data_IF_483606672674
#
_entry.id   IF_483606672674
#
_cell.length_a   1.000
_cell.length_b   1.000
_cell.length_c   1.000
_cell.angle_alpha   90.00
_cell.angle_beta   90.00
_cell.angle_gamma   90.00
#
_symmetry.space_group_name_H-M   'P 1'
#
loop_
_entity.id
_entity.type
_entity.pdbx_description
1 polymer ?
#
# COMPACT_ATOMS: atom_id res chain seq x y z
N UNK A 1 2.18 1.63 -13.01
CA UNK A 1 2.96 2.23 -13.63
C UNK A 1 2.87 2.08 -14.72
N UNK A 2 1.64 2.41 -15.66
CA UNK A 2 1.20 1.86 -17.02
C UNK A 2 2.25 2.11 -18.08
N UNK A 3 2.34 3.41 -17.59
CA UNK A 3 3.26 4.39 -18.71
C UNK A 3 4.81 3.49 -18.98
N UNK A 4 5.58 2.76 -18.17
CA UNK A 4 6.30 2.18 -18.44
C UNK A 4 6.47 0.57 -18.48
N UNK A 5 5.40 0.71 -19.15
CA UNK A 5 5.20 -0.90 -19.30
C UNK A 5 4.76 -1.33 -21.20
N UNK A 6 5.08 -2.62 -21.79
CA UNK A 6 5.19 -2.41 -22.66
C UNK A 6 3.53 -2.72 -23.75
N UNK A 7 2.55 -2.10 -22.76
CA UNK A 7 1.80 -2.20 -22.87
C UNK A 7 0.66 -0.81 -23.38
N UNK A 8 1.62 0.01 -23.51
CA UNK A 8 1.49 1.80 -24.21
C UNK A 8 2.25 1.72 -24.81
N UNK A 9 1.36 2.40 -25.87
CA UNK A 9 2.64 2.89 -27.07
C UNK A 9 2.50 4.29 -27.16
N UNK A 10 3.32 5.07 -27.47
CA UNK A 10 3.38 6.78 -28.00
C UNK A 10 2.43 6.75 -29.38
N UNK A 11 1.59 7.30 -28.78
CA UNK A 11 0.57 7.90 -29.83
C UNK A 11 0.47 8.97 -30.94
N UNK A 12 1.84 9.85 -31.06
CA UNK A 12 2.09 10.89 -31.44
C UNK A 12 2.54 10.59 -32.40
N UNK A 13 2.73 9.23 -33.13
CA UNK A 13 2.75 9.02 -34.49
C UNK A 13 1.88 10.17 -35.61
N UNK A 14 1.97 10.63 -36.59
CA UNK A 14 1.42 11.35 -37.40
C UNK A 14 0.25 10.36 -38.16
N UNK A 15 -0.99 10.86 -38.22
CA UNK A 15 -1.93 9.46 -38.95
C UNK A 15 -1.21 9.65 -40.07
N UNK A 16 -1.50 8.20 -40.65
CA UNK A 16 -0.49 8.18 -41.89
C UNK A 16 -1.78 8.32 -42.97
N UNK A 17 -2.87 8.60 -42.69
CA UNK A 17 -3.90 9.27 -43.89
C UNK A 17 -4.05 11.21 -43.90
N UNK A 18 -3.95 11.07 -42.77
CA UNK A 18 -4.18 12.99 -42.80
C UNK A 18 -2.82 13.51 -42.23
N UNK A 19 -1.37 12.85 -42.20
CA UNK A 19 -0.22 13.53 -41.58
C UNK A 19 -0.45 14.38 -40.62
N UNK A 20 -1.26 14.42 -39.65
CA UNK A 20 -1.73 15.67 -38.79
C UNK A 20 -1.15 14.81 -37.07
N UNK A 21 -0.11 15.42 -36.38
CA UNK A 21 0.26 14.97 -35.30
C UNK A 21 -1.20 14.66 -34.28
N UNK A 22 -1.43 13.63 -33.65
CA UNK A 22 -2.49 14.02 -32.27
C UNK A 22 -2.19 15.45 -32.02
N UNK A 23 -3.25 15.76 -31.67
CA UNK A 23 -3.38 16.93 -30.96
C UNK A 23 -3.73 16.72 -29.42
N UNK A 24 -2.87 16.30 -29.05
CA UNK A 24 -2.61 16.00 -27.74
C UNK A 24 -1.73 17.14 -26.61
N UNK A 25 -2.34 17.58 -25.98
CA UNK A 25 -1.24 18.68 -24.87
C UNK A 25 -0.57 17.74 -24.92
N UNK A 26 1.05 18.72 -24.56
CA UNK A 26 1.95 17.52 -24.27
C UNK A 26 1.68 17.19 -22.76
N UNK A 27 1.83 15.66 -22.55
CA UNK A 27 2.00 15.26 -21.17
C UNK A 27 2.79 15.64 -20.80
N UNK A 28 2.59 15.65 -19.24
CA UNK A 28 3.40 16.48 -18.48
C UNK A 28 4.89 15.62 -18.65
N UNK A 29 6.24 16.28 -18.62
CA UNK A 29 7.45 15.75 -18.69
C UNK A 29 7.68 14.71 -18.11
N UNK A 30 7.07 14.32 -16.56
CA UNK A 30 7.04 13.43 -15.74
C UNK A 30 6.53 12.16 -16.55
N UNK A 31 5.90 12.12 -17.17
CA UNK A 31 5.06 10.97 -17.95
C UNK A 31 5.70 10.17 -19.32
N UNK A 32 6.49 11.74 -19.85
CA UNK A 32 7.54 11.25 -20.89
C UNK A 32 8.72 10.60 -20.47
N UNK A 33 9.16 10.81 -19.02
CA UNK A 33 10.62 10.68 -18.48
C UNK A 33 10.19 8.94 -17.74
N UNK A 34 8.76 8.81 -17.28
CA UNK A 34 8.32 7.17 -16.99
C UNK A 34 8.66 6.47 -18.13
N UNK A 35 7.68 7.23 -19.20
CA UNK A 35 7.56 6.10 -20.77
C UNK A 35 9.10 5.64 -21.40
N UNK A 36 9.90 7.07 -20.84
CA UNK A 36 11.25 6.77 -21.48
C UNK A 36 12.15 6.01 -20.70
N UNK A 37 11.83 5.40 -19.74
CA UNK A 37 12.54 5.00 -18.34
C UNK A 37 13.85 5.94 -18.15
N UNK A 38 13.92 6.84 -18.01
CA UNK A 38 14.39 7.94 -17.67
C UNK A 38 14.36 8.74 -16.11
N UNK A 39 15.62 8.97 -15.40
CA UNK A 39 15.01 9.62 -14.14
C UNK A 39 13.80 11.12 -14.30
N UNK A 40 12.96 10.43 -13.14
CA UNK A 40 11.99 11.70 -12.92
C UNK A 40 12.46 12.59 -11.80
N UNK A 41 12.48 13.64 -11.90
CA UNK A 41 12.98 14.84 -11.58
C UNK A 41 11.90 15.58 -10.97
N UNK A 42 10.62 15.46 -11.22
CA UNK A 42 9.66 16.43 -11.38
C UNK A 42 9.48 16.04 -10.21
N UNK A 43 8.53 16.85 -9.17
CA UNK A 43 7.77 16.74 -7.90
C UNK A 43 6.50 16.97 -7.90
N UNK A 44 5.49 16.93 -9.12
CA UNK A 44 4.10 16.94 -9.46
C UNK A 44 3.60 16.00 -8.66
N UNK A 45 2.27 16.19 -8.89
CA UNK A 45 1.35 15.09 -8.24
C UNK A 45 1.51 13.14 -9.31
N UNK A 46 1.59 12.21 -7.98
CA UNK A 46 1.79 11.18 -8.92
C UNK A 46 3.32 10.97 -9.48
N UNK A 47 4.32 11.92 -9.06
CA UNK A 47 6.24 11.49 -8.54
C UNK A 47 6.16 10.68 -7.63
N UNK A 48 6.91 9.92 -8.34
CA UNK A 48 8.06 9.29 -7.62
C UNK A 48 8.41 9.86 -5.93
N UNK A 49 8.91 11.45 -6.02
CA UNK A 49 8.54 11.86 -4.87
C UNK A 49 7.60 11.62 -3.72
N UNK A 50 6.35 12.78 -4.60
CA UNK A 50 5.62 12.91 -3.78
C UNK A 50 5.16 11.35 -3.10
N UNK A 51 5.23 10.17 -4.06
CA UNK A 51 4.43 9.21 -3.54
C UNK A 51 4.99 8.74 -2.26
N UNK A 52 6.72 8.62 -2.18
CA UNK A 52 7.61 8.60 -1.20
C UNK A 52 7.40 9.07 -0.25
N UNK A 53 6.84 10.82 -0.48
CA UNK A 53 7.13 11.62 0.75
C UNK A 53 5.57 11.32 1.87
N UNK A 54 4.50 11.31 0.75
CA UNK A 54 2.97 10.49 1.53
C UNK A 54 2.96 9.59 1.82
N UNK A 55 3.39 8.49 1.67
CA UNK A 55 3.31 7.26 2.48
C UNK A 55 4.26 7.13 4.10
N UNK A 56 5.44 7.91 3.98
CA UNK A 56 6.62 8.15 4.67
C UNK A 56 5.54 8.97 6.03
N UNK A 57 5.06 10.42 5.61
CA UNK A 57 4.71 10.84 6.38
C UNK A 57 3.17 10.52 7.21
N UNK A 58 2.59 9.25 6.22
CA UNK A 58 1.54 8.64 6.79
C UNK A 58 2.10 7.43 8.00
N UNK A 59 2.87 7.24 7.78
CA UNK A 59 4.18 6.67 8.52
C UNK A 59 4.39 6.89 9.98
N UNK A 60 4.94 8.12 9.60
CA UNK A 60 5.09 8.92 10.75
C UNK A 60 3.92 9.37 11.63
N UNK A 61 2.91 9.72 11.26
CA UNK A 61 1.40 9.85 11.41
C UNK A 61 1.09 8.50 12.42
N UNK A 62 1.02 7.23 11.95
CA UNK A 62 1.40 5.94 12.56
C UNK A 62 2.47 5.87 14.09
N UNK A 63 3.18 5.56 13.75
CA UNK A 63 4.14 5.75 14.94
C UNK A 63 4.12 7.09 15.61
N UNK A 64 3.45 8.47 15.83
CA UNK A 64 2.87 8.91 16.34
C UNK A 64 1.91 8.16 17.43
N UNK A 65 0.74 8.11 16.62
CA UNK A 65 -0.24 7.54 17.51
C UNK A 65 0.00 6.28 18.10
N UNK A 66 0.79 5.50 17.76
CA UNK A 66 1.53 4.34 18.88
C UNK A 66 2.43 4.47 19.74
N UNK A 67 3.21 6.12 19.84
CA UNK A 67 4.01 6.40 20.82
C UNK A 67 2.55 7.30 22.23
N UNK A 68 1.52 7.70 21.41
CA UNK A 68 0.88 8.49 22.19
C UNK A 68 0.07 7.07 22.89
N UNK A 69 -0.48 5.85 22.20
CA UNK A 69 -0.94 4.52 22.62
C UNK A 69 -0.45 4.41 23.76
N UNK A 70 0.90 3.98 23.62
CA UNK A 70 1.82 3.61 24.62
C UNK A 70 1.53 4.14 26.04
N UNK A 71 1.79 5.67 25.99
CA UNK A 71 1.20 6.55 26.94
C UNK A 71 0.06 6.01 28.00
N UNK A 72 -0.89 6.31 27.13
CA UNK A 72 -2.03 5.82 27.46
C UNK A 72 -1.98 4.37 28.39
N UNK A 73 -1.78 3.15 27.60
CA UNK A 73 -1.86 1.90 27.73
C UNK A 73 -0.85 1.77 29.06
N UNK A 74 -0.29 2.68 29.80
CA UNK A 74 0.27 2.82 30.95
C UNK A 74 0.27 3.41 31.97
N UNK A 75 -1.09 4.22 31.75
CA UNK A 75 -1.92 4.59 32.83
C UNK A 75 -3.39 3.59 33.00
N UNK A 76 -3.53 2.87 32.06
CA UNK A 76 -4.27 1.11 32.32
C UNK A 76 -5.49 1.69 31.30
N UNK A 77 -5.51 2.31 30.22
CA UNK A 77 -6.46 2.66 29.21
C UNK A 77 -6.21 1.38 27.96
N UNK A 78 -7.30 0.98 27.76
CA UNK A 78 -7.44 0.15 26.55
C UNK A 78 -7.45 0.81 25.40
N UNK A 79 -5.99 0.68 24.70
CA UNK A 79 -6.10 1.08 23.41
C UNK A 79 -5.88 -0.23 21.73
N UNK A 80 -6.49 -1.19 22.43
CA UNK A 80 -6.15 -2.25 21.51
C UNK A 80 -6.07 -2.10 20.00
N UNK A 81 -7.97 -1.31 19.49
CA UNK A 81 -8.51 -1.58 18.48
C UNK A 81 -7.77 -0.27 17.74
N UNK A 82 -7.37 0.35 18.39
CA UNK A 82 -6.33 1.85 17.86
C UNK A 82 -4.85 1.43 17.67
N UNK A 83 -4.27 0.80 18.17
CA UNK A 83 -2.94 0.28 18.06
C UNK A 83 -2.96 -1.02 17.33
N UNK A 84 -4.13 -1.67 16.91
CA UNK A 84 -4.07 -2.63 15.75
C UNK A 84 -3.92 -1.52 14.51
N UNK A 85 -4.82 -0.74 14.40
CA UNK A 85 -5.31 0.45 13.04
C UNK A 85 -3.94 0.56 12.76
N UNK A 86 -3.27 1.37 13.86
CA UNK A 86 -1.73 2.30 13.63
C UNK A 86 -1.07 0.67 12.90
N UNK A 87 -1.08 -0.08 13.61
CA UNK A 87 0.32 -0.77 13.12
C UNK A 87 0.03 -1.21 11.79
N UNK A 88 -0.97 -1.57 11.38
CA UNK A 88 -1.92 -2.00 9.99
C UNK A 88 -1.92 -0.95 8.45
N UNK A 89 -1.47 0.35 9.04
CA UNK A 89 -1.23 1.40 8.86
C UNK A 89 0.15 1.33 7.95
N UNK A 90 0.96 1.27 9.61
CA UNK A 90 2.60 1.30 9.39
C UNK A 90 2.79 0.10 8.80
N UNK A 91 2.23 -0.76 8.67
CA UNK A 91 2.60 -2.31 7.56
C UNK A 91 2.56 -1.58 6.15
N UNK A 92 0.84 -1.36 5.55
CA UNK A 92 0.52 -1.07 4.72
C UNK A 92 1.23 0.26 4.08
N UNK A 93 1.66 1.07 4.72
CA UNK A 93 2.14 2.29 3.96
C UNK A 93 3.98 1.61 3.35
N UNK A 94 4.61 0.83 4.11
CA UNK A 94 6.01 0.19 3.79
C UNK A 94 5.47 -0.59 2.68
N UNK A 95 4.40 -1.78 2.88
CA UNK A 95 4.12 -2.44 1.85
C UNK A 95 4.46 -1.96 0.27
N UNK A 96 3.19 -0.55 0.75
CA UNK A 96 3.57 -0.12 -0.74
C UNK A 96 4.40 0.78 -1.53
N UNK A 97 5.28 1.43 -0.34
CA UNK A 97 6.56 2.06 -0.69
C UNK A 97 7.75 0.98 -1.08
N UNK A 98 7.62 -0.36 -0.51
CA UNK A 98 8.39 -1.90 -1.45
C UNK A 98 7.57 -2.18 -2.94
N UNK A 99 6.71 -2.31 -3.22
CA UNK A 99 6.28 -2.27 -4.09
C UNK A 99 6.31 -1.47 -5.41
N UNK A 100 6.79 -0.16 -4.65
CA UNK A 100 7.21 1.03 -5.60
C UNK A 100 8.57 1.14 -6.03
N UNK A 101 9.34 0.99 -4.76
CA UNK A 101 10.99 1.37 -4.95
C UNK A 101 11.40 -0.06 -4.67
N UNK A 102 11.12 -1.24 -4.60
CA UNK A 102 12.48 -2.68 -3.85
C UNK A 102 12.24 -3.21 -5.10
N UNK A 103 12.76 -4.35 -5.40
CA UNK A 103 12.73 -5.35 -6.25
C UNK A 103 11.19 -6.42 -5.79
N UNK A 104 10.74 -7.02 -6.67
CA UNK A 104 9.79 -8.06 -6.60
C UNK A 104 10.20 -8.70 -5.63
N UNK A 105 9.59 -9.21 -4.45
CA UNK A 105 9.95 -10.54 -4.15
C UNK A 105 9.74 -12.26 -4.62
N UNK A 106 11.00 -12.69 -4.85
CA UNK A 106 11.07 -13.98 -5.65
C UNK A 106 10.96 -15.15 -4.28
N UNK A 107 12.17 -14.84 -3.78
CA UNK A 107 12.13 -15.64 -2.73
C UNK A 107 13.19 -15.10 -1.40
N UNK A 108 13.29 -15.91 -0.32
CA UNK A 108 14.41 -15.74 0.99
C UNK A 108 15.51 -15.66 0.92
N UNK A 109 16.27 -16.14 -0.33
CA UNK A 109 17.85 -15.94 -0.77
C UNK A 109 18.37 -14.24 -1.48
N UNK A 110 17.25 -14.61 -2.48
CA UNK A 110 17.43 -13.39 -3.14
C UNK A 110 17.14 -12.15 -2.64
N UNK A 111 15.66 -11.97 -1.77
CA UNK A 111 15.49 -10.67 -0.87
C UNK A 111 16.71 -10.29 0.10
N UNK A 112 16.70 -11.50 0.78
CA UNK A 112 18.50 -10.78 1.10
C UNK A 112 19.49 -10.27 0.42
N UNK A 113 19.63 -9.94 -0.59
CA UNK A 113 20.65 -9.24 -1.49
C UNK A 113 19.93 -8.04 -2.28
N UNK A 114 18.50 -7.86 -2.15
CA UNK A 114 18.06 -6.84 -2.49
C UNK A 114 17.99 -5.38 -1.60
N UNK A 115 18.09 -4.59 -2.13
CA UNK A 115 17.97 -3.47 -1.54
C UNK A 115 16.52 -3.14 -0.98
N UNK A 116 15.88 -2.93 0.47
CA UNK A 116 14.84 -2.52 0.78
C UNK A 116 14.50 -0.85 1.19
N UNK A 117 13.68 -1.16 2.52
CA UNK A 117 13.66 0.26 2.87
C UNK A 117 13.72 0.66 4.41
N UNK A 118 14.09 1.34 4.46
CA UNK A 118 14.34 1.64 6.09
C UNK A 118 13.08 1.69 6.69
N UNK A 119 12.62 0.86 7.64
CA UNK A 119 11.30 0.84 8.20
C UNK A 119 11.39 1.41 9.47
N UNK A 120 10.76 2.59 9.43
CA UNK A 120 10.70 3.70 10.35
C UNK A 120 9.73 3.01 11.77
N UNK A 121 10.24 2.67 12.95
CA UNK A 121 8.73 2.20 13.96
C UNK A 121 8.72 3.31 14.89
N UNK A 122 9.20 4.38 15.26
CA UNK A 122 9.27 5.86 16.28
C UNK A 122 9.35 6.79 15.35
N UNK A 123 8.50 8.06 15.94
CA UNK A 123 8.52 9.02 15.57
C UNK A 123 10.09 10.05 15.01
N UNK A 124 10.25 10.30 14.62
CA UNK A 124 11.90 10.98 13.98
C UNK A 124 11.64 12.42 14.87
N UNK A 125 12.83 12.20 15.69
CA UNK A 125 12.75 13.76 16.94
C UNK A 125 14.21 14.70 16.53
N UNK A 126 14.77 13.82 15.34
CA UNK A 126 15.95 14.21 15.13
C UNK A 126 16.50 14.16 13.57
N UNK A 127 16.90 15.19 12.47
CA UNK A 127 17.29 15.14 11.66
C UNK A 127 18.11 13.48 11.53
N UNK A 128 17.51 12.75 10.95
CA UNK A 128 18.25 11.36 11.02
C UNK A 128 20.00 10.98 9.96
N UNK A 129 20.68 10.32 10.18
CA UNK A 129 21.63 10.36 9.34
C UNK A 129 20.89 9.19 8.58
N UNK A 130 21.70 9.10 7.00
CA UNK A 130 21.61 8.59 5.68
C UNK A 130 21.12 6.79 6.74
N UNK A 131 20.05 6.44 6.18
CA UNK A 131 19.66 5.06 6.61
C UNK A 131 20.16 4.26 5.41
N UNK A 132 20.50 3.09 5.69
CA UNK A 132 20.77 1.80 4.66
C UNK A 132 19.54 1.09 4.12
N UNK A 133 19.56 1.19 2.61
CA UNK A 133 19.18 -0.10 1.88
C UNK A 133 19.40 -1.21 1.64
N UNK A 134 20.88 -1.06 2.00
CA UNK A 134 21.71 -2.72 1.13
C UNK A 134 21.65 -3.37 2.31
N UNK A 135 22.40 -4.27 1.60
CA UNK A 135 22.00 -6.17 2.70
C UNK A 135 22.44 -5.94 3.89
N UNK A 136 23.05 -4.93 4.42
CA UNK A 136 23.82 -4.56 5.60
C UNK A 136 22.25 -4.35 6.64
N UNK A 137 22.52 -4.75 7.45
CA UNK A 137 21.28 -4.81 8.77
C UNK A 137 21.54 -3.62 9.62
N UNK A 138 20.99 -2.93 9.27
CA UNK A 138 20.61 -1.41 10.11
C UNK A 138 20.21 -2.11 11.35
N UNK A 139 20.45 -1.67 12.56
CA UNK A 139 19.71 -1.99 14.12
C UNK A 139 19.47 -0.58 14.38
N UNK A 140 18.25 -0.53 15.17
CA UNK A 140 17.74 0.61 15.65
C UNK A 140 16.97 0.17 17.44
N UNK A 141 16.09 1.29 17.45
CA UNK A 141 15.25 0.57 18.63
C UNK A 141 13.52 0.79 18.61
N UNK A 142 12.58 0.05 18.51
CA UNK A 142 11.23 -0.23 18.53
C UNK A 142 10.67 1.08 19.91
N UNK A 143 9.51 1.43 19.59
CA UNK A 143 8.61 1.90 20.94
C UNK A 143 8.76 1.32 22.23
N UNK A 144 9.17 0.28 22.12
CA UNK A 144 9.45 -0.31 23.21
C UNK A 144 10.78 -0.04 24.15
N UNK A 145 11.77 0.04 23.43
CA UNK A 145 13.09 0.02 23.84
C UNK A 145 13.64 -0.93 23.02
N UNK A 146 13.11 -2.07 22.83
CA UNK A 146 13.54 -3.38 22.19
C UNK A 146 14.62 -2.65 20.87
N UNK A 147 15.55 -3.69 20.60
CA UNK A 147 16.59 -4.05 19.33
C UNK A 147 15.41 -4.33 18.13
N UNK A 148 15.39 -3.58 17.23
CA UNK A 148 14.93 -3.73 16.21
C UNK A 148 15.49 -3.26 14.92
N UNK A 149 14.61 -3.59 13.74
CA UNK A 149 15.60 -3.75 12.40
C UNK A 149 15.02 -2.85 11.49
N UNK A 150 15.83 -1.44 11.57
CA UNK A 150 15.17 -0.07 11.17
C UNK A 150 15.71 0.08 9.30
N UNK A 151 16.40 -0.72 8.96
CA UNK A 151 17.33 -0.80 7.61
C UNK A 151 17.74 -1.92 7.04
N UNK A 152 17.89 -2.20 5.99
CA UNK A 152 18.68 -3.36 5.69
C UNK A 152 17.79 -3.98 4.28
N UNK A 153 18.01 -5.32 3.79
CA UNK A 153 17.41 -5.61 2.98
C UNK A 153 16.06 -5.91 2.58
N UNK A 154 15.29 -6.17 1.37
CA UNK A 154 13.81 -6.66 1.01
C UNK A 154 13.25 -7.63 1.98
N UNK A 155 14.18 -8.95 2.44
CA UNK A 155 14.14 -9.41 3.32
C UNK A 155 13.72 -8.96 4.84
N UNK A 156 14.32 -8.03 5.12
CA UNK A 156 14.18 -7.37 6.51
C UNK A 156 12.87 -6.40 6.64
N UNK A 157 13.07 -5.72 5.06
CA UNK A 157 11.62 -4.70 4.90
C UNK A 157 10.17 -5.83 5.30
N UNK A 158 10.07 -6.72 4.61
CA UNK A 158 8.93 -8.08 4.20
C UNK A 158 8.71 -8.41 5.70
N UNK A 159 9.96 -8.80 6.39
CA UNK A 159 9.73 -9.52 7.98
C UNK A 159 9.22 -8.22 8.95
N UNK A 160 9.41 -6.88 8.97
CA UNK A 160 8.80 -5.92 9.36
C UNK A 160 7.21 -5.80 9.29
N UNK A 161 7.13 -5.52 7.84
CA UNK A 161 5.33 -5.48 7.67
C UNK A 161 5.10 -6.88 7.93
N UNK A 162 5.31 -7.80 8.53
CA UNK A 162 4.75 -9.18 8.69
C UNK A 162 4.01 -9.39 10.16
N UNK A 163 5.46 -8.51 10.64
CA UNK A 163 5.63 -8.38 12.28
C UNK A 163 4.18 -7.69 12.77
N UNK A 164 3.85 -6.30 11.65
CA UNK A 164 3.50 -5.31 12.03
C UNK A 164 1.79 -5.58 11.95
N UNK A 165 1.81 -5.91 10.38
CA UNK A 165 0.52 -6.54 9.88
C UNK A 165 -0.12 -8.11 10.69
N UNK A 166 1.11 -8.82 11.14
CA UNK A 166 0.12 -9.91 12.33
C UNK A 166 -0.07 -9.32 13.40
N UNK A 167 0.55 -8.33 14.22
CA UNK A 167 0.17 -7.78 15.44
C UNK A 167 -1.09 -7.22 15.22
N UNK A 168 -1.12 -5.69 14.11
CA UNK A 168 -2.41 -5.52 13.93
C UNK A 168 -3.69 -6.31 13.60
N UNK A 169 -3.35 -7.35 13.01
CA UNK A 169 -4.83 -8.42 13.10
C UNK A 169 -5.21 -8.96 14.49
N UNK A 170 -4.61 -9.33 15.33
CA UNK A 170 -4.66 -9.46 16.82
C UNK A 170 -5.64 -8.74 17.45
N UNK A 171 -5.19 -7.49 17.34
CA UNK A 171 -5.68 -5.98 17.99
C UNK A 171 -6.82 -5.29 17.24
N UNK A 172 -6.93 -5.25 15.73
CA UNK A 172 -8.36 -4.89 15.38
C UNK A 172 -9.86 -5.06 15.68
N UNK A 173 -10.12 -4.22 15.69
CA UNK A 173 -11.86 -4.42 15.87
C UNK A 173 -12.44 -3.19 15.46
N UNK A 174 -13.99 -3.97 15.18
CA UNK A 174 -15.13 -2.46 14.73
C UNK A 174 -16.05 -2.21 15.51
N UNK A 175 -15.82 -2.54 16.88
CA UNK A 175 -16.65 -2.18 17.82
C UNK A 175 -16.74 -1.10 17.87
N UNK A 176 -15.49 0.08 17.84
CA UNK A 176 -15.38 1.27 18.68
C UNK A 176 -15.76 1.84 17.22
N UNK A 177 -15.86 1.51 16.09
CA UNK A 177 -15.94 2.15 14.94
C UNK A 177 -17.51 3.08 14.17
N UNK A 178 -18.08 4.24 14.38
CA UNK A 178 -18.93 4.46 13.92
C UNK A 178 -18.97 4.60 12.43
N UNK A 179 -18.43 4.41 11.56
CA UNK A 179 -18.18 3.94 10.09
C UNK A 179 -17.07 3.67 10.20
N UNK A 180 -16.98 1.60 10.40
CA UNK A 180 -15.92 0.60 10.06
C UNK A 180 -15.20 0.82 8.77
N UNK A 181 -16.05 1.57 7.65
CA UNK A 181 -15.30 1.22 6.66
C UNK A 181 -14.48 2.79 6.25
N UNK A 182 -14.24 3.84 7.53
CA UNK A 182 -13.37 5.06 7.08
C UNK A 182 -12.00 5.00 7.90
N UNK A 183 -12.20 3.37 8.40
CA UNK A 183 -11.09 2.96 9.04
C UNK A 183 -10.61 1.80 8.35
N UNK A 184 -8.85 1.15 9.01
CA UNK A 184 -8.51 -0.11 8.92
C UNK A 184 -9.49 -1.21 9.43
N UNK A 185 -10.47 -1.82 9.23
CA UNK A 185 -11.40 -2.56 10.22
C UNK A 185 -11.17 -3.97 9.69
N UNK A 186 -11.74 -4.90 10.28
CA UNK A 186 -11.01 -6.36 10.29
C UNK A 186 -10.86 -6.95 8.65
N UNK A 187 -12.58 -6.21 7.82
CA UNK A 187 -12.20 -7.17 6.51
C UNK A 187 -11.10 -6.45 5.49
N UNK A 188 -10.57 -5.33 6.07
CA UNK A 188 -9.90 -4.32 5.16
C UNK A 188 -8.34 -5.27 6.04
N UNK A 189 -8.19 -5.12 6.85
CA UNK A 189 -6.55 -6.21 7.53
C UNK A 189 -6.74 -7.59 6.84
N UNK A 190 -7.32 -8.22 7.04
CA UNK A 190 -7.64 -9.62 6.26
C UNK A 190 -7.49 -9.69 4.28
N UNK A 191 -7.98 -8.64 3.81
CA UNK A 191 -7.85 -8.12 2.46
C UNK A 191 -6.31 -7.57 2.41
N UNK A 192 -5.66 -6.90 3.28
CA UNK A 192 -4.47 -6.49 2.96
C UNK A 192 -3.45 -7.92 3.46
N UNK A 193 -4.09 -8.54 4.35
CA UNK A 193 -3.00 -10.08 4.39
C UNK A 193 -2.87 -10.71 3.68
N UNK A 194 -3.77 -10.89 2.60
CA UNK A 194 -4.26 -11.72 1.67
C UNK A 194 -3.28 -11.19 0.77
N UNK A 195 -3.49 -10.00 0.43
CA UNK A 195 -2.48 -9.51 -0.61
C UNK A 195 -0.91 -9.53 -0.51
N UNK A 196 -0.63 -8.73 0.46
CA UNK A 196 0.72 -9.06 1.23
C UNK A 196 1.25 -10.64 1.21
N UNK A 197 0.21 -11.38 1.58
CA UNK A 197 0.88 -13.00 1.25
C UNK A 197 1.05 -13.59 -0.29
N UNK A 198 0.29 -13.09 -1.08
CA UNK A 198 0.35 -12.97 -2.32
C UNK A 198 1.48 -12.55 -2.76
N UNK A 199 2.32 -11.82 -2.37
CA UNK A 199 3.08 -11.11 -2.95
C UNK A 199 4.38 -11.82 -2.46
N UNK A 200 4.66 -12.22 -0.55
CA UNK A 200 5.21 -12.95 -0.13
C UNK A 200 5.25 -14.96 -1.00
N UNK A 201 3.70 -15.29 -2.04
CA UNK A 201 3.79 -16.20 -2.51
C UNK A 201 3.59 -17.62 -1.21
N UNK A 202 3.28 -16.88 -0.18
CA UNK A 202 2.88 -18.08 0.60
C UNK A 202 0.88 -18.20 0.39
N UNK A 203 0.78 -19.28 -0.32
CA UNK A 203 -0.42 -19.39 -0.94
C UNK A 203 -1.88 -19.84 -0.06
N UNK A 204 -1.27 -20.82 1.07
CA UNK A 204 -2.27 -21.15 2.03
C UNK A 204 -2.67 -20.13 2.91
N UNK A 205 -2.00 -18.90 3.06
CA UNK A 205 -2.37 -17.81 4.21
C UNK A 205 -3.41 -17.00 3.14
N UNK A 206 -2.97 -16.75 1.98
CA UNK A 206 -3.87 -16.06 0.86
C UNK A 206 -5.14 -16.90 0.95
N UNK A 207 -5.27 -17.73 0.90
CA UNK A 207 -6.56 -18.71 0.61
C UNK A 207 -6.97 -18.54 2.18
N UNK A 208 -6.50 -18.81 3.15
CA UNK A 208 -6.84 -17.99 4.60
C UNK A 208 -7.88 -16.89 5.01
N UNK A 209 -6.99 -15.96 4.59
CA UNK A 209 -7.16 -14.70 4.58
C UNK A 209 -8.31 -13.91 3.58
N UNK A 210 -8.28 -14.56 2.52
CA UNK A 210 -9.32 -14.01 1.27
C UNK A 210 -10.73 -14.64 1.83
N UNK A 211 -10.53 -16.20 2.21
CA UNK A 211 -12.04 -16.60 2.84
C UNK A 211 -12.19 -15.84 4.18
N UNK A 212 -12.13 -15.57 5.15
CA UNK A 212 -12.48 -14.40 5.72
C UNK A 212 -13.07 -13.36 5.43
N UNK A 213 -12.53 -12.87 4.06
CA UNK A 213 -13.20 -11.03 3.66
C UNK A 213 -14.72 -11.68 2.35
N UNK A 214 -13.94 -12.68 2.00
CA UNK A 214 -15.17 -13.37 0.99
C UNK A 214 -16.43 -13.88 1.74
N UNK A 215 -16.31 -14.65 2.47
CA UNK A 215 -17.38 -15.36 3.06
C UNK A 215 -18.15 -16.72 2.77
N UNK A 216 -17.72 -16.75 1.44
CA UNK A 216 -18.46 -17.31 0.55
C UNK A 216 -17.43 -17.53 -0.74
N UNK A 217 -17.64 -19.26 -0.85
CA UNK A 217 -17.19 -19.88 -1.79
C UNK A 217 -17.92 -19.75 -3.27
N UNK A 218 -19.32 -19.54 -3.08
CA UNK A 218 -20.44 -19.98 -4.14
C UNK A 218 -20.06 -18.72 -5.36
N UNK A 219 -19.76 -18.99 -6.21
CA UNK A 219 -19.77 -18.50 -8.00
C UNK A 219 -20.40 -17.27 -8.05
N UNK A 220 -21.72 -17.71 -8.19
CA UNK A 220 -22.41 -16.70 -7.67
C UNK A 220 -22.67 -15.28 -7.44
N UNK A 221 -22.38 -15.66 -6.10
CA UNK A 221 -22.19 -14.54 -4.73
C UNK A 221 -20.78 -13.88 -5.32
N UNK A 222 -19.81 -15.02 -5.65
CA UNK A 222 -18.69 -14.00 -6.16
C UNK A 222 -19.07 -12.99 -7.11
N UNK A 223 -19.07 -13.59 -8.50
CA UNK A 223 -19.14 -13.01 -9.47
C UNK A 223 -20.68 -11.40 -9.56
N UNK A 224 -21.48 -11.44 -8.23
CA UNK A 224 -21.86 -10.62 -8.07
C UNK A 224 -21.02 -9.49 -7.12
N UNK A 225 -20.03 -9.41 -6.63
CA UNK A 225 -18.90 -8.58 -6.24
C UNK A 225 -18.20 -8.00 -7.48
N UNK A 226 -17.73 -8.36 -8.66
CA UNK A 226 -17.55 -7.52 -9.75
C UNK A 226 -18.44 -8.20 -10.39
N UNK A 227 -19.49 -7.32 -11.07
CA UNK A 227 -20.21 -7.33 -12.52
C UNK A 227 -19.20 -6.90 -13.13
N UNK A 228 -18.46 -7.71 -14.39
CA UNK A 228 -17.89 -7.31 -15.63
C UNK A 228 -18.55 -7.00 -16.72
N UNK A 229 -20.10 -7.35 -16.88
CA UNK A 229 -20.71 -6.73 -18.23
C UNK A 229 -21.11 -5.18 -17.65
N UNK A 230 -21.58 -4.58 -15.74
CA UNK A 230 -21.64 -3.32 -15.67
C UNK A 230 -20.38 -2.76 -16.09
N UNK A 231 -19.31 -2.87 -15.30
CA UNK A 231 -18.27 -2.24 -15.55
C UNK A 231 -17.83 -2.12 -16.57
N UNK A 232 -17.84 -2.88 -18.10
CA UNK A 232 -17.78 -3.00 -19.02
C UNK A 232 -18.21 -2.13 -20.01
N UNK A 233 -19.81 -2.13 -19.63
CA UNK A 233 -20.58 -1.22 -20.59
C UNK A 233 -20.70 0.15 -19.94
N UNK A 234 -19.84 0.87 -19.56
CA UNK A 234 -19.80 1.94 -19.28
C UNK A 234 -19.26 2.97 -20.11
N UNK A 235 -20.73 3.64 -21.30
CA UNK A 235 -20.38 4.87 -21.63
C UNK A 235 -20.06 6.22 -21.31
N UNK A 236 -20.16 5.83 -19.55
CA UNK A 236 -20.21 7.49 -18.94
C UNK A 236 -19.22 7.41 -18.06
N UNK A 237 -17.88 8.24 -18.17
CA UNK A 237 -16.77 7.94 -17.28
C UNK A 237 -17.02 8.22 -15.76
N UNK A 238 -18.31 9.37 -15.67
CA UNK A 238 -18.66 9.60 -13.89
C UNK A 238 -19.39 8.41 -13.91
N UNK A 239 -19.90 7.73 -14.52
CA UNK A 239 -20.74 6.30 -13.43
C UNK A 239 -19.62 5.53 -13.72
N UNK A 240 -18.63 5.55 -14.03
CA UNK A 240 -17.54 4.56 -13.54
C UNK A 240 -16.43 4.67 -12.62
N UNK A 241 -16.32 6.35 -12.50
CA UNK A 241 -15.80 6.66 -11.20
C UNK A 241 -17.24 6.21 -9.75
N UNK A 242 -18.06 6.54 -10.05
CA UNK A 242 -19.10 6.16 -8.76
C UNK A 242 -19.12 4.78 -8.62
N UNK A 243 -18.67 3.85 -9.40
CA UNK A 243 -18.85 2.37 -8.91
C UNK A 243 -17.68 2.04 -8.14
N UNK A 244 -16.59 2.55 -8.27
CA UNK A 244 -15.01 2.22 -7.62
C UNK A 244 -14.95 2.78 -6.23
N UNK A 245 -16.23 3.89 -6.32
CA UNK A 245 -15.60 5.14 -5.20
C UNK A 245 -17.05 5.08 -4.23
N UNK A 246 -18.66 4.67 -4.68
CA UNK A 246 -19.70 4.43 -4.14
C UNK A 246 -19.67 3.41 -2.82
N UNK A 247 -20.03 3.56 -1.62
CA UNK A 247 -19.81 3.16 -0.65
C UNK A 247 -20.97 2.05 -0.43
N UNK A 248 -22.09 2.12 -1.32
CA UNK A 248 -23.01 0.94 -1.44
C UNK A 248 -22.59 -0.29 -2.30
N UNK A 249 -21.94 -0.15 -3.56
CA UNK A 249 -21.34 -0.69 -4.82
C UNK A 249 -20.78 -2.00 -4.09
N UNK A 250 -21.15 -3.30 -3.95
CA UNK A 250 -20.88 -4.62 -3.23
C UNK A 250 -19.57 -5.07 -3.49
N UNK A 251 -18.67 -4.29 -4.43
CA UNK A 251 -17.44 -4.44 -4.73
C UNK A 251 -16.70 -3.71 -3.83
N UNK A 252 -17.05 -2.76 -3.65
CA UNK A 252 -16.29 -1.78 -2.41
C UNK A 252 -16.57 -2.25 -1.54
N UNK A 253 -15.70 -3.26 -0.64
CA UNK A 253 -15.39 -4.08 0.78
C UNK A 253 -15.18 -3.37 1.90
N UNK A 254 -14.18 -2.72 1.72
CA UNK A 254 -12.90 -1.70 2.33
C UNK A 254 -12.97 -0.61 2.83
N UNK A 255 -12.63 0.21 1.74
CA UNK A 255 -12.19 1.35 2.28
C UNK A 255 -12.87 2.37 1.43
N UNK A 256 -14.17 3.43 2.35
CA UNK A 256 -14.53 4.71 1.64
C UNK A 256 -13.21 5.87 1.35
N UNK A 257 -12.57 5.87 0.39
CA UNK A 257 -12.20 7.63 0.10
C UNK A 257 -13.22 8.45 0.24
N UNK A 258 -13.19 9.27 1.27
CA UNK A 258 -13.62 10.66 0.78
C UNK A 258 -12.74 11.82 1.17
N UNK A 259 -13.25 12.39 -0.09
CA UNK A 259 -13.04 13.52 -0.96
C UNK A 259 -13.42 14.76 -0.55
#
# INVERSE_FOLDING_TARGET
>A
CEYSSDQVVDNNVPDPKTGQANAVNPLDEMYNDIFAWRPVKQSSNDSPKLIWDAHYTAIATANSALEAIKKLEAQGVNMNAEKGEALLSRAYHHFLLAGVFCQAWKNVEDSKKDLGLTYMMQPETKVAPVYSRGPELEVGLDLNGDTAWIGGSLYHTFMNIQKDLEAGLQLVSDEYYSVPRYHFNVKAAHAFAARFYLYKREWAKVVEHADYVLTTTDETTLSMLFDAETNRDQSNIELAFKHYIDVNAPSNLLLIATY
#
